data_IF_992613627872
#
_entry.id   IF_992613627872
#
_cell.length_a   1.000
_cell.length_b   1.000
_cell.length_c   1.000
_cell.angle_alpha   90.00
_cell.angle_beta   90.00
_cell.angle_gamma   90.00
#
_symmetry.space_group_name_H-M   'P 1'
#
loop_
_entity.id
_entity.type
_entity.pdbx_description
1 polymer ?
#
# COMPACT_ATOMS: atom_id res chain seq x y z
N UNK A 1 -10.39 6.13 15.22
CA UNK A 1 -9.12 5.47 15.36
C UNK A 1 -8.81 4.73 13.85
N UNK A 2 -7.69 4.94 13.72
CA UNK A 2 -6.85 4.34 12.57
C UNK A 2 -6.74 3.05 12.91
N UNK A 3 -6.43 2.24 11.72
CA UNK A 3 -5.85 0.77 11.65
C UNK A 3 -4.17 0.89 11.96
N UNK A 4 -4.41 0.55 13.19
CA UNK A 4 -2.74 0.21 13.38
C UNK A 4 -2.29 -1.12 12.51
N UNK A 5 -0.65 -0.63 12.25
CA UNK A 5 -0.10 -1.80 11.40
C UNK A 5 -0.33 -2.86 12.00
N UNK A 6 0.06 -3.43 13.55
CA UNK A 6 -0.89 -4.59 14.13
C UNK A 6 -1.88 -5.15 13.70
N UNK A 7 -2.68 -4.82 13.12
CA UNK A 7 -4.07 -5.08 12.99
C UNK A 7 -3.90 -5.76 11.45
N UNK A 8 -2.66 -5.78 10.35
CA UNK A 8 -2.40 -6.24 8.97
C UNK A 8 -1.64 -7.06 9.27
N UNK A 9 -0.53 -6.99 10.07
CA UNK A 9 0.59 -8.31 10.36
C UNK A 9 -0.24 -9.77 10.14
N UNK A 10 -1.20 -10.12 9.91
CA UNK A 10 -1.51 -11.48 9.63
C UNK A 10 -1.84 -11.75 7.90
N UNK A 11 -2.31 -10.44 7.25
CA UNK A 11 -2.16 -9.72 5.99
C UNK A 11 -0.93 -9.52 5.29
N UNK A 12 0.21 -9.41 5.92
CA UNK A 12 1.20 -9.29 5.22
C UNK A 12 1.64 -10.21 4.09
N UNK A 13 2.32 -9.78 3.15
CA UNK A 13 2.50 -10.51 2.16
C UNK A 13 1.07 -10.00 1.01
N UNK A 14 0.08 -9.69 1.62
CA UNK A 14 -1.30 -9.77 0.97
C UNK A 14 -1.68 -8.38 0.62
N UNK A 15 -2.78 -8.41 -0.64
CA UNK A 15 -3.32 -7.00 -0.86
C UNK A 15 -4.35 -7.08 -0.25
N UNK A 16 -4.88 -5.92 0.60
CA UNK A 16 -6.30 -5.88 1.22
C UNK A 16 -6.71 -4.41 0.44
N UNK A 17 -7.83 -4.83 0.58
CA UNK A 17 -8.96 -3.66 0.07
C UNK A 17 -9.45 -2.83 1.02
N UNK A 18 -9.10 -1.54 1.43
CA UNK A 18 -10.01 -0.91 2.74
C UNK A 18 -10.97 -0.13 2.15
N UNK A 19 -12.01 -0.08 2.71
CA UNK A 19 -13.77 0.43 2.75
C UNK A 19 -13.94 1.50 3.87
N UNK A 20 -13.90 2.87 3.96
CA UNK A 20 -13.98 3.57 5.29
C UNK A 20 -12.98 3.25 6.49
N UNK A 21 -11.49 2.62 6.10
CA UNK A 21 -11.16 2.27 6.83
C UNK A 21 -11.30 0.77 7.73
N UNK A 22 -12.06 -0.24 7.21
CA UNK A 22 -12.40 -1.29 7.00
C UNK A 22 -11.80 -2.27 6.52
N UNK A 23 -11.09 -3.44 6.44
CA UNK A 23 -10.69 -4.77 5.70
C UNK A 23 -12.30 -5.12 5.09
N UNK A 24 -12.58 -4.46 3.89
CA UNK A 24 -13.28 -5.27 2.65
C UNK A 24 -12.99 -6.28 1.80
N UNK A 25 -12.01 -6.55 1.50
CA UNK A 25 -11.51 -8.03 0.77
C UNK A 25 -9.97 -7.93 0.88
N UNK A 26 -9.46 -9.23 0.43
CA UNK A 26 -7.75 -9.64 0.79
C UNK A 26 -8.07 -10.13 -0.38
N UNK A 27 -6.65 -10.11 -1.12
CA UNK A 27 -6.23 -11.32 -2.12
C UNK A 27 -4.80 -11.20 -2.59
N UNK A 28 -4.60 -11.82 -3.49
CA UNK A 28 -2.87 -12.04 -3.96
C UNK A 28 -2.39 -11.21 -4.77
N UNK A 29 -3.43 -10.33 -5.57
CA UNK A 29 -3.59 -9.36 -6.32
C UNK A 29 -4.13 -8.10 -6.01
N UNK A 30 -3.95 -6.56 -6.54
CA UNK A 30 -4.53 -5.75 -6.46
C UNK A 30 -6.63 -5.66 -7.28
N UNK A 31 -6.60 -6.65 -7.85
CA UNK A 31 -7.79 -6.54 -9.03
C UNK A 31 -8.38 -7.80 -7.87
N UNK A 32 -7.83 -8.68 -7.39
CA UNK A 32 -8.77 -9.82 -6.31
C UNK A 32 -8.93 -8.78 -5.35
N UNK A 33 -8.48 -8.39 -4.67
CA UNK A 33 -8.59 -7.20 -3.91
C UNK A 33 -9.97 -6.14 -3.89
N UNK A 34 -9.71 -5.49 -4.74
CA UNK A 34 -10.70 -4.93 -5.10
C UNK A 34 -12.01 -5.32 -6.09
N UNK A 35 -11.91 -6.73 -6.52
CA UNK A 35 -13.39 -7.44 -6.78
C UNK A 35 -13.62 -8.12 -5.48
N UNK A 36 -13.21 -8.53 -4.52
CA UNK A 36 -13.78 -9.12 -3.09
C UNK A 36 -14.36 -7.66 -2.35
N UNK A 37 -13.66 -6.55 -2.42
CA UNK A 37 -14.24 -5.24 -1.79
C UNK A 37 -15.15 -4.73 -2.58
N UNK A 38 -15.26 -5.15 -3.84
CA UNK A 38 -16.73 -4.46 -4.89
C UNK A 38 -17.70 -5.28 -4.31
N UNK A 39 -17.43 -6.59 -4.11
CA UNK A 39 -18.67 -7.63 -4.35
C UNK A 39 -19.34 -7.56 -2.84
N UNK A 40 -18.77 -7.07 -1.57
CA UNK A 40 -19.02 -6.86 -0.51
C UNK A 40 -19.83 -5.38 -0.28
N UNK A 41 -19.21 -4.69 -1.11
CA UNK A 41 -19.74 -3.26 -1.04
C UNK A 41 -20.00 -2.09 -2.59
N UNK A 42 -20.49 -2.56 -3.17
CA UNK A 42 -20.45 -2.06 -4.71
C UNK A 42 -20.25 -0.50 -5.29
N UNK A 43 -21.11 0.41 -4.26
CA UNK A 43 -20.66 1.77 -4.05
C UNK A 43 -20.06 2.15 -3.26
N UNK A 44 -19.12 1.88 -2.41
CA UNK A 44 -18.25 2.30 -1.86
C UNK A 44 -16.44 1.98 -2.52
N UNK A 45 -15.84 3.50 -2.58
CA UNK A 45 -14.67 3.30 -3.61
C UNK A 45 -13.28 2.36 -2.29
N UNK A 46 -13.19 1.26 -3.10
CA UNK A 46 -12.28 1.14 -2.02
C UNK A 46 -10.88 1.36 -2.49
N UNK A 47 -10.54 1.61 -1.38
CA UNK A 47 -8.48 1.44 -1.33
C UNK A 47 -8.04 0.23 -1.23
N UNK A 48 -7.12 -0.14 -2.01
CA UNK A 48 -6.45 -1.13 -2.62
C UNK A 48 -4.59 -0.54 -2.02
N UNK A 49 -4.26 -1.65 -0.59
CA UNK A 49 -3.11 -1.05 -0.11
C UNK A 49 -2.43 -2.72 -0.37
N UNK A 50 -1.01 -2.82 -0.69
CA UNK A 50 -0.18 -3.98 -0.23
C UNK A 50 0.42 -3.89 0.88
N UNK A 51 0.29 -4.84 1.94
CA UNK A 51 0.91 -5.00 3.16
C UNK A 51 2.46 -6.16 2.97
N UNK A 52 3.49 -4.68 2.78
CA UNK A 52 4.43 -5.63 2.72
C UNK A 52 5.19 -6.71 4.23
N UNK A 53 5.80 -7.50 3.87
CA UNK A 53 6.09 -8.98 4.93
C UNK A 53 7.01 -8.00 5.49
N UNK A 54 8.14 -7.13 5.22
CA UNK A 54 8.90 -6.20 5.75
C UNK A 54 8.55 -5.15 6.23
N UNK A 55 9.25 -5.05 7.83
CA UNK A 55 9.33 -3.66 8.06
C UNK A 55 9.72 -2.31 7.70
N UNK A 56 8.78 -1.69 6.90
CA UNK A 56 8.83 -1.01 5.71
C UNK A 56 9.50 0.32 7.00
N UNK A 57 11.11 0.20 6.80
CA UNK A 57 12.39 1.39 6.94
C UNK A 57 11.68 2.17 6.09
N UNK A 58 10.88 3.02 6.15
CA UNK A 58 10.46 3.98 5.37
C UNK A 58 11.78 5.12 4.85
N UNK A 59 12.69 4.82 3.62
CA UNK A 59 13.32 5.33 3.18
C UNK A 59 13.45 6.16 2.36
N UNK A 60 12.53 7.15 2.78
CA UNK A 60 12.51 8.53 2.08
C UNK A 60 13.20 9.27 2.25
N UNK A 61 14.08 9.71 0.86
CA UNK A 61 14.74 10.68 0.19
C UNK A 61 16.10 10.36 0.40
N UNK A 62 17.78 11.00 0.34
CA UNK A 62 17.72 12.26 -0.74
C UNK A 62 17.80 11.58 -1.98
N UNK A 63 17.35 11.83 -3.40
CA UNK A 63 18.20 12.11 -4.06
C UNK A 63 19.04 13.63 -4.25
N UNK A 64 20.19 13.06 -3.95
CA UNK A 64 21.55 14.11 -4.35
C UNK A 64 21.19 13.75 -6.08
N UNK A 65 20.83 14.64 -6.73
CA UNK A 65 20.71 15.41 -8.03
C UNK A 65 22.06 16.30 -7.81
N UNK A 66 22.99 15.79 -8.05
CA UNK A 66 24.83 16.47 -8.05
C UNK A 66 24.94 16.26 -9.51
N UNK A 67 24.24 16.66 -10.20
CA UNK A 67 24.57 17.42 -11.73
C UNK A 67 24.92 18.75 -11.69
N UNK A 68 26.17 18.72 -10.90
CA UNK A 68 27.14 19.73 -11.70
C UNK A 68 28.58 18.95 -12.33
N UNK A 69 28.23 18.92 -13.17
CA UNK A 69 29.67 19.19 -14.12
C UNK A 69 29.82 20.43 -14.91
N UNK A 70 31.00 21.06 -13.75
CA UNK A 70 31.74 21.86 -13.92
C UNK A 70 32.51 21.50 -15.00
N UNK A 71 32.99 22.10 -16.21
CA UNK A 71 33.64 21.20 -17.41
C UNK A 71 35.13 22.31 -17.06
N UNK A 72 36.22 21.63 -17.14
CA UNK A 72 37.03 22.12 -17.35
C UNK A 72 38.09 21.98 -18.24
N UNK A 73 38.03 22.33 -19.25
CA UNK A 73 39.17 22.31 -20.76
C UNK A 73 38.86 22.05 -21.74
#
# INVERSE_FOLDING_TARGET
MGLRWADLAPYAGRWVALVRGRVAGVGWTAGEARRAAQRSRPKEKPRVIFVPTVEVTDDKDDKDDNENKDTPA
#
